data_IF_625465853849
#
_entry.id   IF_625465853849
#
_cell.length_a   1.000
_cell.length_b   1.000
_cell.length_c   1.000
_cell.angle_alpha   90.00
_cell.angle_beta   90.00
_cell.angle_gamma   90.00
#
_symmetry.space_group_name_H-M   'P 1'
#
loop_
_entity.id
_entity.type
_entity.pdbx_description
1 polymer ?
#
# COMPACT_ATOMS: atom_id res chain seq x y z
N UNK A 1 -43.04 17.54 57.47
CA UNK A 1 -41.78 16.95 57.14
C UNK A 1 -42.08 15.74 56.07
N UNK A 2 -41.64 15.83 54.78
CA UNK A 2 -40.06 16.21 54.33
C UNK A 2 -40.82 16.53 52.35
N UNK A 3 -40.35 17.80 52.54
CA UNK A 3 -39.27 17.83 51.63
C UNK A 3 -38.71 17.22 50.23
N UNK A 4 -39.72 17.71 49.42
CA UNK A 4 -39.25 17.32 48.05
C UNK A 4 -37.68 18.09 47.65
N UNK A 5 -36.81 17.27 47.78
CA UNK A 5 -35.15 17.49 47.68
C UNK A 5 -35.29 17.91 46.48
N UNK A 6 -34.58 19.31 46.21
CA UNK A 6 -33.89 19.26 44.78
C UNK A 6 -32.63 18.68 44.72
N UNK A 7 -32.10 18.05 43.31
CA UNK A 7 -31.14 17.58 42.95
C UNK A 7 -31.18 18.42 41.51
N UNK A 8 -29.62 19.13 41.39
CA UNK A 8 -28.97 19.72 40.04
C UNK A 8 -28.56 18.66 38.96
N UNK A 9 -29.00 19.05 37.86
CA UNK A 9 -27.81 18.11 36.80
C UNK A 9 -28.97 17.97 35.45
N UNK A 10 -28.29 18.44 34.38
CA UNK A 10 -26.87 18.07 33.99
C UNK A 10 -26.46 19.63 33.21
N UNK A 11 -24.86 19.84 33.78
CA UNK A 11 -24.38 20.55 32.86
C UNK A 11 -23.11 20.17 32.04
N UNK A 12 -23.61 20.50 30.56
CA UNK A 12 -22.84 19.32 29.73
C UNK A 12 -21.83 20.65 29.38
N UNK A 13 -20.43 20.00 29.70
CA UNK A 13 -19.61 21.11 28.79
C UNK A 13 -18.84 20.78 27.64
N UNK A 14 -19.54 21.66 26.35
CA UNK A 14 -18.91 21.01 24.84
C UNK A 14 -17.14 21.46 25.06
N UNK A 15 -16.58 20.47 25.11
CA UNK A 15 -14.82 20.03 24.92
C UNK A 15 -15.03 19.59 23.25
N UNK A 16 -14.22 21.20 22.48
CA UNK A 16 -13.26 21.05 21.84
C UNK A 16 -13.84 20.10 20.47
N UNK A 17 -13.38 20.90 19.43
CA UNK A 17 -12.00 20.78 18.47
C UNK A 17 -11.94 21.40 16.98
N UNK A 18 -11.21 22.07 16.33
CA UNK A 18 -10.73 22.29 15.42
C UNK A 18 -11.87 22.72 14.12
N UNK A 19 -11.66 24.29 13.61
CA UNK A 19 -11.79 24.52 12.67
C UNK A 19 -10.68 25.15 11.46
N UNK A 20 -10.27 24.39 10.78
CA UNK A 20 -9.58 24.97 9.30
C UNK A 20 -8.57 26.19 9.69
N UNK A 21 -7.39 25.85 9.04
CA UNK A 21 -6.70 26.64 7.84
C UNK A 21 -6.14 25.68 7.51
N UNK A 22 -6.49 25.69 5.61
CA UNK A 22 -5.36 25.72 5.06
C UNK A 22 -4.71 26.58 4.76
N UNK A 23 -3.38 26.38 4.84
CA UNK A 23 -2.27 27.03 3.96
C UNK A 23 -0.76 26.32 3.29
N UNK A 24 -1.21 25.79 2.14
CA UNK A 24 -0.36 25.04 1.36
C UNK A 24 0.97 25.70 1.59
N UNK A 25 2.16 25.10 2.00
CA UNK A 25 3.52 25.60 1.28
C UNK A 25 4.53 24.07 1.52
N UNK A 26 4.30 23.68 0.24
CA UNK A 26 5.30 22.61 -0.43
C UNK A 26 6.67 22.97 -0.26
N UNK A 27 7.29 22.35 1.10
CA UNK A 27 8.37 22.19 1.65
C UNK A 27 8.73 20.26 0.69
N UNK A 28 8.62 20.50 -0.53
CA UNK A 28 9.14 19.32 -0.83
C UNK A 28 10.82 19.17 0.30
N UNK A 29 10.74 17.58 0.58
CA UNK A 29 11.23 17.24 0.97
C UNK A 29 12.18 16.30 0.02
N UNK A 30 13.25 16.49 -0.77
CA UNK A 30 14.03 15.30 -1.41
C UNK A 30 14.24 14.76 -0.11
N UNK A 31 13.65 13.46 0.06
CA UNK A 31 13.92 12.58 0.87
C UNK A 31 14.72 11.41 -0.15
N UNK A 32 15.75 12.01 -0.12
CA UNK A 32 16.97 11.10 -0.83
C UNK A 32 16.28 9.22 -0.84
N UNK A 33 16.28 9.05 -2.31
CA UNK A 33 15.93 7.45 -2.65
C UNK A 33 17.14 6.90 -1.62
N UNK A 34 16.47 5.81 -0.42
CA UNK A 34 17.27 4.83 -0.20
C UNK A 34 15.90 3.49 0.26
N UNK A 35 15.17 3.03 -1.28
CA UNK A 35 14.73 2.00 -1.23
C UNK A 35 14.82 1.62 -2.47
N UNK A 36 14.77 -0.22 -2.48
CA UNK A 36 15.03 -1.09 -4.06
C UNK A 36 13.99 -0.40 -4.66
N UNK A 37 13.53 0.77 -5.10
CA UNK A 37 12.59 1.21 -6.69
C UNK A 37 12.92 0.26 -7.62
N UNK A 38 11.19 -0.29 -7.67
CA UNK A 38 11.05 -0.87 -9.45
C UNK A 38 11.35 0.27 -10.01
N UNK A 39 12.32 -0.64 -10.93
CA UNK A 39 13.16 -0.02 -12.42
C UNK A 39 11.88 1.16 -12.98
N UNK A 40 12.24 2.37 -13.38
CA UNK A 40 11.41 3.12 -13.28
C UNK A 40 10.62 2.95 -14.68
N UNK A 41 11.25 2.01 -15.25
CA UNK A 41 10.52 1.62 -17.05
C UNK A 41 9.25 1.17 -15.95
N UNK A 42 9.48 0.06 -15.15
CA UNK A 42 8.09 -0.90 -14.81
C UNK A 42 7.46 0.18 -13.59
N UNK A 43 7.63 1.22 -13.45
CA UNK A 43 6.82 2.11 -12.38
C UNK A 43 6.10 2.83 -13.57
N UNK A 44 6.62 3.53 -14.77
CA UNK A 44 5.65 3.72 -15.43
C UNK A 44 4.83 2.76 -15.76
N UNK A 45 5.23 1.76 -16.49
CA UNK A 45 4.44 0.70 -17.22
C UNK A 45 3.24 0.68 -16.37
N UNK A 46 3.70 0.38 -15.07
CA UNK A 46 2.18 0.49 -14.11
C UNK A 46 1.12 1.47 -14.17
N UNK A 47 2.11 2.48 -14.35
CA UNK A 47 1.03 3.73 -13.95
C UNK A 47 0.32 3.94 -15.93
N UNK A 48 0.65 3.47 -16.64
CA UNK A 48 -0.01 3.35 -17.92
C UNK A 48 -0.75 2.23 -18.16
N UNK A 49 -0.49 0.85 -17.07
CA UNK A 49 -1.76 0.07 -17.40
C UNK A 49 -2.93 -0.16 -15.94
N UNK A 50 -2.44 1.22 -15.26
CA UNK A 50 -3.63 1.45 -14.27
C UNK A 50 -4.26 2.48 -14.82
N UNK A 51 -3.74 3.35 -15.82
CA UNK A 51 -4.71 4.58 -16.30
C UNK A 51 -5.16 3.92 -17.51
N UNK A 52 -5.34 2.91 -18.10
CA UNK A 52 -5.56 2.56 -19.32
C UNK A 52 -5.45 1.20 -19.34
N UNK A 53 -6.64 0.37 -19.68
CA UNK A 53 -6.76 -1.36 -19.88
C UNK A 53 -6.20 -1.40 -20.98
N UNK A 54 -6.42 -0.73 -22.13
CA UNK A 54 -5.54 -0.78 -23.24
C UNK A 54 -4.17 -1.05 -23.11
N UNK A 55 -3.12 -0.11 -22.48
CA UNK A 55 -2.08 0.18 -21.91
C UNK A 55 -1.94 -1.16 -21.20
N UNK A 56 -2.32 -1.69 -20.66
CA UNK A 56 -1.98 -2.92 -19.82
C UNK A 56 -1.82 -4.09 -21.12
N UNK A 57 -2.84 -4.00 -21.97
CA UNK A 57 -2.65 -4.89 -23.01
C UNK A 57 -1.79 -4.70 -24.33
N UNK A 58 -0.76 -3.57 -24.11
CA UNK A 58 0.29 -3.61 -24.91
C UNK A 58 1.86 -4.45 -24.84
N UNK A 59 2.31 -4.97 -25.88
CA UNK A 59 3.16 -6.01 -25.71
C UNK A 59 3.84 -5.92 -25.00
N UNK A 60 4.48 -4.27 -25.12
CA UNK A 60 5.91 -3.98 -24.61
C UNK A 60 5.54 -3.28 -22.94
N UNK A 61 4.42 -3.13 -22.23
CA UNK A 61 4.01 -2.91 -21.23
C UNK A 61 3.91 -3.95 -20.52
N UNK A 62 3.23 -5.03 -21.06
CA UNK A 62 3.05 -6.22 -20.68
C UNK A 62 4.31 -6.94 -20.21
N UNK A 63 5.71 -7.20 -21.42
CA UNK A 63 6.69 -7.32 -20.94
C UNK A 63 7.48 -6.90 -20.15
N UNK A 64 7.53 -5.50 -20.02
CA UNK A 64 8.01 -4.73 -18.79
C UNK A 64 7.87 -5.17 -17.87
N UNK A 65 6.51 -5.59 -17.02
CA UNK A 65 5.64 -5.83 -15.87
C UNK A 65 5.87 -7.82 -15.78
N UNK A 66 5.86 -8.27 -16.87
CA UNK A 66 6.44 -9.43 -15.95
C UNK A 66 8.04 -9.58 -16.17
N UNK A 67 8.57 -9.10 -16.74
CA UNK A 67 10.52 -9.21 -16.28
C UNK A 67 10.58 -8.83 -14.94
N UNK A 68 9.86 -7.88 -14.61
CA UNK A 68 9.92 -7.33 -13.36
C UNK A 68 9.11 -7.74 -12.13
N UNK A 69 7.97 -8.95 -12.55
CA UNK A 69 7.21 -9.64 -11.90
C UNK A 69 8.13 -11.07 -11.61
N UNK A 70 8.75 -11.59 -12.82
CA UNK A 70 9.93 -12.59 -12.90
C UNK A 70 11.16 -12.94 -12.01
N UNK A 71 11.18 -11.04 -11.87
CA UNK A 71 12.77 -10.99 -10.78
C UNK A 71 11.96 -10.53 -9.56
N UNK A 72 11.45 -10.14 -9.05
CA UNK A 72 10.48 -10.25 -7.88
C UNK A 72 10.19 -11.49 -7.55
N UNK A 73 9.57 -12.44 -8.39
CA UNK A 73 9.15 -14.14 -8.22
C UNK A 73 10.64 -14.94 -8.24
N UNK A 74 11.59 -14.63 -8.82
CA UNK A 74 12.60 -15.33 -8.47
C UNK A 74 13.37 -15.08 -7.32
N UNK A 75 13.41 -13.84 -6.46
CA UNK A 75 13.51 -13.23 -4.66
C UNK A 75 12.34 -14.43 -4.03
N UNK A 76 11.63 -14.58 -3.67
CA UNK A 76 10.69 -15.24 -3.79
C UNK A 76 10.62 -16.35 -3.45
N UNK A 77 11.27 -17.09 -4.83
CA UNK A 77 11.38 -18.69 -5.17
C UNK A 77 12.86 -19.18 -4.30
N UNK A 78 13.80 -18.07 -4.18
CA UNK A 78 15.15 -18.16 -3.74
C UNK A 78 15.76 -17.75 -1.79
N UNK A 79 14.87 -17.50 -1.75
CA UNK A 79 14.32 -16.75 -0.13
C UNK A 79 12.52 -17.00 0.33
N UNK A 80 12.13 -18.38 0.03
CA UNK A 80 11.18 -18.27 0.31
C UNK A 80 10.36 -17.81 1.70
N UNK A 81 11.02 -18.15 2.54
CA UNK A 81 10.84 -17.70 4.09
C UNK A 81 11.33 -16.48 4.86
N UNK A 82 12.71 -15.89 4.36
CA UNK A 82 13.33 -14.74 4.50
C UNK A 82 13.05 -13.30 3.93
N UNK A 83 12.41 -13.38 2.43
CA UNK A 83 12.41 -12.46 1.45
C UNK A 83 10.65 -12.01 1.95
N UNK A 84 10.41 -10.67 1.91
CA UNK A 84 9.38 -9.57 2.23
C UNK A 84 9.55 -8.48 0.91
N UNK A 85 8.96 -8.70 0.35
CA UNK A 85 8.22 -8.13 -0.57
C UNK A 85 7.90 -6.32 -0.14
N UNK A 86 8.40 -5.26 -1.20
CA UNK A 86 8.30 -4.12 -0.80
C UNK A 86 6.92 -3.54 -1.06
N UNK A 87 6.82 -2.33 -0.69
CA UNK A 87 5.65 -1.72 -1.12
C UNK A 87 5.07 -1.43 -2.59
N UNK A 88 6.50 -1.45 -3.16
CA UNK A 88 6.28 -1.49 -4.67
C UNK A 88 5.59 -2.65 -4.89
N UNK A 89 7.31 -3.36 -4.82
CA UNK A 89 7.36 -4.98 -5.25
C UNK A 89 5.81 -5.53 -4.97
N UNK A 90 5.19 -5.44 -3.76
CA UNK A 90 3.89 -6.02 -3.66
C UNK A 90 2.82 -5.60 -4.55
N UNK A 91 2.77 -3.99 -5.42
CA UNK A 91 1.78 -3.13 -6.21
C UNK A 91 2.27 -3.84 -7.59
N UNK A 92 2.97 -4.77 -8.12
CA UNK A 92 3.06 -5.16 -9.22
C UNK A 92 2.71 -6.65 -9.10
N UNK A 93 3.23 -7.47 -7.74
CA UNK A 93 2.38 -8.44 -7.25
C UNK A 93 1.05 -8.81 -7.19
N UNK A 94 0.60 -7.61 -6.26
CA UNK A 94 -1.33 -7.89 -6.24
C UNK A 94 -1.95 -7.03 -7.97
N UNK A 95 -1.36 -6.82 -8.87
CA UNK A 95 -1.82 -6.43 -10.61
C UNK A 95 -1.80 -7.83 -11.12
N UNK A 96 -0.85 -8.89 -10.70
CA UNK A 96 -0.93 -9.99 -11.47
C UNK A 96 -1.61 -11.34 -10.42
N UNK A 97 -2.38 -11.09 -9.08
CA UNK A 97 -2.97 -11.79 -8.12
C UNK A 97 -3.88 -12.98 -8.72
N UNK A 98 -4.30 -12.54 -10.35
CA UNK A 98 -4.65 -13.48 -10.77
C UNK A 98 -4.39 -14.50 -11.10
N UNK A 99 -3.18 -14.40 -11.58
CA UNK A 99 -2.32 -15.56 -12.49
C UNK A 99 -1.44 -16.10 -11.28
N UNK A 100 -1.35 -16.12 -10.18
CA UNK A 100 -0.87 -16.79 -9.29
C UNK A 100 -2.38 -17.48 -7.77
N UNK A 101 -3.46 -17.48 -8.49
CA UNK A 101 -4.70 -18.25 -7.71
C UNK A 101 -3.86 -19.57 -7.52
N UNK A 102 -3.94 -20.19 -6.32
CA UNK A 102 -3.52 -21.14 -6.33
C UNK A 102 -1.94 -21.92 -5.90
N UNK A 103 -1.05 -20.63 -6.00
CA UNK A 103 0.06 -20.80 -5.72
C UNK A 103 0.64 -20.71 -4.37
N UNK A 104 0.82 -21.46 -3.54
CA UNK A 104 1.33 -21.69 -1.98
C UNK A 104 2.31 -20.69 -1.81
N UNK A 105 3.49 -20.81 -2.45
CA UNK A 105 4.67 -19.55 -2.78
C UNK A 105 3.86 -18.29 -2.88
N UNK A 106 2.79 -18.33 -3.49
CA UNK A 106 2.68 -16.43 -3.70
C UNK A 106 2.05 -16.24 -2.31
N UNK A 107 0.71 -17.18 -2.21
CA UNK A 107 -0.05 -16.86 -0.73
C UNK A 107 0.98 -16.88 0.25
N UNK A 108 1.76 -17.78 0.56
CA UNK A 108 3.31 -17.67 1.41
C UNK A 108 3.73 -15.94 1.50
N UNK A 109 3.92 -15.65 0.39
CA UNK A 109 4.73 -14.09 0.28
C UNK A 109 3.91 -12.97 0.47
N UNK A 110 2.59 -13.11 0.41
CA UNK A 110 1.41 -12.47 0.47
C UNK A 110 1.37 -12.46 1.58
N UNK A 111 1.58 -13.52 2.51
CA UNK A 111 1.10 -13.47 4.32
C UNK A 111 2.04 -12.75 4.73
N UNK A 112 3.28 -13.11 4.70
CA UNK A 112 4.53 -12.25 4.99
C UNK A 112 4.71 -10.65 4.81
N UNK A 113 4.09 -10.48 3.86
CA UNK A 113 4.03 -8.85 3.56
C UNK A 113 3.03 -8.56 4.71
N UNK A 114 2.09 -8.56 5.01
CA UNK A 114 1.07 -8.30 5.79
C UNK A 114 1.53 -9.00 7.02
N UNK A 115 1.82 -9.55 7.27
CA UNK A 115 2.46 -9.83 8.58
C UNK A 115 3.42 -8.78 9.18
N UNK A 116 4.76 -8.33 8.17
CA UNK A 116 5.64 -7.72 8.48
C UNK A 116 4.81 -6.44 8.43
N UNK A 117 3.77 -5.91 7.81
CA UNK A 117 3.35 -4.80 7.42
C UNK A 117 2.27 -4.71 9.14
N UNK A 118 2.00 -5.39 9.54
CA UNK A 118 1.02 -5.13 10.64
C UNK A 118 1.72 -5.19 12.07
N UNK A 119 3.15 -5.39 11.82
CA UNK A 119 4.29 -5.26 13.12
C UNK A 119 4.96 -3.81 12.85
#
# INVERSE_FOLDING_TARGET
>A
MPFLYSMSGPSHPPTHHRQKSGSASLTASPSVTSKPSIDPVVSQALEIARESPDGASDPTISNILETALNQIWAKVQAAPDSYVMSRDEFSLFNFFQHRFVGDKLAMSARRRYWDHASA
#
